data_IF_286964198173
#
_entry.id   IF_286964198173
#
_cell.length_a   1.000
_cell.length_b   1.000
_cell.length_c   1.000
_cell.angle_alpha   90.00
_cell.angle_beta   90.00
_cell.angle_gamma   90.00
#
_symmetry.space_group_name_H-M   'P 1'
#
loop_
_entity.id
_entity.type
_entity.pdbx_description
1 polymer ?
#
# COMPACT_ATOMS: atom_id res chain seq x y z
N UNK A 1 19.16 -19.56 7.56
CA UNK A 1 18.53 -19.16 9.24
C UNK A 1 19.18 -20.63 9.98
N UNK A 2 20.48 -20.38 10.62
CA UNK A 2 20.90 -21.18 11.48
C UNK A 2 20.32 -21.14 13.15
N UNK A 3 19.93 -22.62 13.62
CA UNK A 3 18.86 -22.40 15.06
C UNK A 3 19.53 -21.30 16.07
N UNK A 4 20.86 -20.34 16.41
CA UNK A 4 21.57 -19.43 16.71
C UNK A 4 20.89 -18.09 16.54
N UNK A 5 20.40 -18.16 15.11
CA UNK A 5 19.98 -17.05 14.85
C UNK A 5 18.20 -16.40 15.75
N UNK A 6 17.67 -17.58 15.39
CA UNK A 6 16.02 -17.66 15.86
C UNK A 6 15.98 -17.51 17.04
N UNK A 7 16.73 -18.08 17.91
CA UNK A 7 16.93 -18.25 19.24
C UNK A 7 17.25 -16.28 19.73
N UNK A 8 18.40 -15.91 19.60
CA UNK A 8 18.69 -14.45 19.87
C UNK A 8 17.06 -13.67 19.56
N UNK A 9 16.57 -13.77 17.97
CA UNK A 9 15.18 -13.33 17.89
C UNK A 9 14.28 -13.17 18.63
N UNK A 10 14.52 -14.46 19.56
CA UNK A 10 12.95 -14.84 20.61
C UNK A 10 13.06 -14.27 22.15
N UNK A 11 14.60 -13.94 22.37
CA UNK A 11 14.95 -13.44 23.82
C UNK A 11 15.18 -11.93 23.77
N UNK A 12 14.21 -11.09 22.97
CA UNK A 12 13.90 -9.94 23.25
C UNK A 12 14.63 -8.94 23.43
N UNK A 13 15.80 -8.88 23.30
CA UNK A 13 17.14 -8.12 23.38
C UNK A 13 17.54 -7.33 22.01
N UNK A 14 16.37 -6.78 21.15
CA UNK A 14 16.80 -5.87 20.22
C UNK A 14 15.98 -3.98 20.44
N UNK A 15 16.76 -3.56 21.68
CA UNK A 15 16.67 -2.34 21.67
C UNK A 15 16.80 -1.78 20.09
N UNK A 16 15.36 -1.67 19.38
CA UNK A 16 15.43 -0.91 18.32
C UNK A 16 15.01 0.32 18.72
N UNK A 17 16.32 1.50 18.71
CA UNK A 17 16.34 2.98 18.84
C UNK A 17 15.08 3.63 18.09
N UNK A 18 14.77 4.52 18.27
CA UNK A 18 13.61 5.31 17.96
C UNK A 18 14.68 6.29 17.34
N UNK A 19 14.87 6.53 16.17
CA UNK A 19 15.08 7.57 15.09
C UNK A 19 14.99 7.30 13.99
N UNK A 20 14.37 8.26 12.83
CA UNK A 20 14.70 8.64 11.58
C UNK A 20 14.44 7.71 10.27
N UNK A 21 13.42 7.47 9.44
CA UNK A 21 13.40 8.55 8.57
C UNK A 21 12.01 8.97 7.69
N UNK A 22 11.87 9.98 8.00
CA UNK A 22 10.63 11.09 7.49
C UNK A 22 10.84 11.06 6.20
N UNK A 23 9.99 10.57 5.21
CA UNK A 23 9.62 11.10 3.79
C UNK A 23 8.56 11.62 3.95
N UNK A 24 8.79 13.16 3.78
CA UNK A 24 7.28 13.85 2.91
C UNK A 24 7.51 13.95 1.53
N UNK A 25 6.64 13.95 0.89
CA UNK A 25 5.96 14.18 -0.49
C UNK A 25 5.17 13.63 -1.03
N UNK A 26 3.68 13.79 -1.01
CA UNK A 26 3.26 15.36 -1.85
C UNK A 26 2.13 15.20 -2.67
N UNK A 27 1.63 14.32 -2.54
CA UNK A 27 0.42 14.57 -3.64
C UNK A 27 -0.75 14.88 -3.15
N UNK A 28 -1.02 16.54 -3.04
CA UNK A 28 -2.26 16.60 -3.27
C UNK A 28 -3.80 16.34 -3.91
N UNK A 29 -4.64 15.31 -3.30
CA UNK A 29 -5.49 15.12 -3.82
C UNK A 29 -6.75 15.73 -2.78
N UNK A 30 -6.99 17.76 -2.89
CA UNK A 30 -8.03 17.83 -2.46
C UNK A 30 -9.03 17.42 -2.47
N UNK A 31 -10.24 16.66 -1.74
CA UNK A 31 -11.32 16.37 -1.03
C UNK A 31 -11.34 17.18 0.21
N UNK A 32 -12.50 18.19 -0.18
CA UNK A 32 -13.00 19.14 0.89
C UNK A 32 -14.24 18.14 1.19
N UNK A 33 -13.45 17.38 3.00
CA UNK A 33 -14.44 16.58 3.82
C UNK A 33 -13.90 17.42 4.89
N UNK A 34 -15.29 17.94 5.25
CA UNK A 34 -15.07 18.37 6.86
C UNK A 34 -15.17 17.99 7.63
N UNK A 35 -13.87 18.10 8.63
CA UNK A 35 -13.15 17.68 9.74
C UNK A 35 -14.27 17.43 11.18
N UNK A 36 -14.89 16.41 11.04
CA UNK A 36 -15.98 16.35 12.59
C UNK A 36 -14.77 15.15 13.32
N UNK A 37 -13.97 16.30 14.05
CA UNK A 37 -13.22 15.73 15.03
C UNK A 37 -13.97 14.52 16.12
N UNK A 38 -13.99 13.46 16.13
CA UNK A 38 -14.59 12.87 17.11
C UNK A 38 -13.57 12.55 18.04
N UNK A 39 -13.92 13.22 19.57
CA UNK A 39 -13.57 13.01 20.31
C UNK A 39 -13.88 11.58 21.10
N UNK A 40 -13.01 11.16 21.64
CA UNK A 40 -13.05 9.85 22.01
C UNK A 40 -13.90 10.01 23.30
N UNK A 41 -14.34 10.78 24.25
CA UNK A 41 -14.81 10.73 25.67
C UNK A 41 -16.22 11.46 25.77
N UNK A 42 -16.78 11.48 24.69
CA UNK A 42 -17.67 11.69 24.38
C UNK A 42 -19.04 11.48 22.76
N UNK A 43 -18.75 9.73 23.36
CA UNK A 43 -19.58 9.13 22.52
C UNK A 43 -20.84 9.07 23.00
N UNK A 44 -21.92 9.80 22.64
CA UNK A 44 -23.44 10.05 22.60
C UNK A 44 -23.46 9.97 21.43
N UNK A 45 -24.18 8.40 21.36
CA UNK A 45 -25.38 8.41 20.51
C UNK A 45 -26.45 9.36 20.26
N UNK A 46 -26.42 10.85 19.21
CA UNK A 46 -27.31 11.53 19.01
C UNK A 46 -28.61 10.78 18.61
N UNK A 47 -29.58 10.93 19.58
CA UNK A 47 -30.76 10.37 19.77
C UNK A 47 -31.76 10.66 18.27
N UNK A 48 -31.20 11.50 17.72
CA UNK A 48 -31.84 12.34 16.35
C UNK A 48 -31.33 11.60 15.05
N UNK A 49 -30.24 10.42 15.08
CA UNK A 49 -29.94 9.56 14.25
C UNK A 49 -31.30 8.35 13.67
N UNK A 50 -31.92 8.26 13.07
CA UNK A 50 -33.05 7.06 13.53
C UNK A 50 -32.28 5.41 13.23
N UNK A 51 -33.08 4.75 14.57
CA UNK A 51 -32.50 3.60 14.76
C UNK A 51 -32.84 2.43 13.74
N UNK A 52 -33.05 1.62 13.09
CA UNK A 52 -31.65 1.10 13.18
C UNK A 52 -30.95 1.94 12.51
N UNK A 53 -29.33 2.19 12.05
CA UNK A 53 -28.40 2.83 11.38
C UNK A 53 -28.68 2.14 10.04
N UNK A 54 -28.39 2.36 9.04
CA UNK A 54 -28.50 1.94 7.44
C UNK A 54 -27.12 1.03 7.61
N UNK A 55 -28.26 -0.28 6.86
CA UNK A 55 -27.05 -1.19 6.26
C UNK A 55 -25.93 -0.95 6.10
N UNK A 56 -24.81 -1.38 6.13
CA UNK A 56 -23.01 -0.96 6.21
C UNK A 56 -22.93 -0.40 4.19
N UNK A 57 -22.93 0.09 3.91
CA UNK A 57 -22.72 0.73 2.59
C UNK A 57 -21.66 -0.48 2.29
N UNK A 58 -20.99 -0.82 0.71
CA UNK A 58 -20.19 -1.58 0.38
C UNK A 58 -18.67 -0.46 1.20
N UNK A 59 -18.50 0.52 1.09
CA UNK A 59 -17.38 1.30 1.37
C UNK A 59 -17.39 0.88 3.03
N UNK A 60 -18.29 0.51 3.60
CA UNK A 60 -17.79 0.15 4.86
C UNK A 60 -17.74 -1.26 5.51
N UNK A 61 -17.65 -1.91 4.68
CA UNK A 61 -17.34 -3.21 4.68
C UNK A 61 -15.78 -3.50 4.52
N UNK A 62 -15.05 -3.32 6.01
CA UNK A 62 -13.67 -3.51 6.14
C UNK A 62 -12.99 -4.78 5.48
N UNK A 63 -13.33 -5.87 5.61
CA UNK A 63 -13.57 -7.53 5.05
C UNK A 63 -13.20 -7.34 3.70
N UNK A 64 -14.27 -6.62 2.96
CA UNK A 64 -14.20 -6.39 1.39
C UNK A 64 -12.99 -5.50 0.87
N UNK A 65 -12.76 -4.51 1.60
CA UNK A 65 -11.75 -3.44 1.04
C UNK A 65 -10.58 -3.79 1.72
N UNK A 66 -10.32 -5.10 2.45
CA UNK A 66 -8.78 -5.87 2.39
C UNK A 66 -9.28 -6.66 1.65
N UNK A 67 -9.67 -7.69 1.21
CA UNK A 67 -10.31 -8.46 -0.11
C UNK A 67 -9.51 -8.07 -0.87
N UNK A 68 -10.23 -6.54 -1.32
CA UNK A 68 -9.79 -5.71 -2.91
C UNK A 68 -8.06 -5.52 -2.75
N UNK A 69 -7.73 -4.72 -1.63
CA UNK A 69 -6.65 -4.37 -1.61
C UNK A 69 -5.82 -5.75 -1.70
N UNK A 70 -5.75 -6.46 -1.04
CA UNK A 70 -4.86 -7.92 -1.64
C UNK A 70 -4.68 -8.23 -2.87
N UNK A 71 -6.23 -8.07 -3.48
CA UNK A 71 -5.99 -8.26 -4.93
C UNK A 71 -5.51 -7.42 -6.24
N UNK A 72 -5.52 -5.77 -5.67
CA UNK A 72 -5.05 -4.94 -6.25
C UNK A 72 -3.51 -4.69 -6.27
N UNK A 73 -3.30 -4.96 -4.95
CA UNK A 73 -1.10 -5.30 -4.87
C UNK A 73 -0.84 -6.38 -5.80
N UNK A 74 -1.43 -7.48 -5.35
CA UNK A 74 -0.94 -8.70 -6.55
C UNK A 74 -0.79 -8.46 -7.74
N UNK A 75 -1.87 -7.93 -8.47
CA UNK A 75 -1.31 -7.61 -9.76
C UNK A 75 -1.44 -6.64 -10.06
N UNK A 76 -0.70 -5.29 -9.11
CA UNK A 76 0.24 -4.24 -9.33
C UNK A 76 1.67 -4.79 -9.00
N UNK A 77 1.68 -5.65 -8.05
CA UNK A 77 3.40 -6.24 -7.82
C UNK A 77 3.60 -6.90 -9.22
N UNK A 78 2.81 -7.58 -9.65
CA UNK A 78 3.05 -8.86 -10.96
C UNK A 78 3.51 -7.81 -12.19
N UNK A 79 2.81 -6.48 -12.73
CA UNK A 79 3.11 -5.62 -13.26
C UNK A 79 4.78 -4.76 -12.87
N UNK A 80 4.82 -4.56 -11.60
CA UNK A 80 6.48 -3.95 -10.88
C UNK A 80 7.38 -4.95 -11.40
N UNK A 81 7.26 -6.63 -11.09
CA UNK A 81 8.31 -7.33 -11.16
C UNK A 81 9.03 -8.12 -13.04
N UNK A 82 7.37 -8.01 -13.68
CA UNK A 82 7.49 -7.56 -15.54
C UNK A 82 8.27 -6.50 -15.81
N UNK A 83 8.14 -5.13 -14.97
CA UNK A 83 9.30 -3.81 -15.31
C UNK A 83 10.70 -4.20 -15.13
N UNK A 84 11.00 -4.71 -13.85
CA UNK A 84 11.93 -4.70 -12.85
C UNK A 84 12.63 -5.94 -14.12
N UNK A 85 12.28 -6.56 -14.72
CA UNK A 85 12.77 -7.41 -15.51
C UNK A 85 12.99 -7.28 -17.14
N UNK A 86 12.06 -6.22 -17.58
CA UNK A 86 12.49 -4.94 -18.68
C UNK A 86 13.66 -4.76 -18.66
N UNK A 87 13.66 -4.15 -17.10
CA UNK A 87 14.82 -2.65 -17.07
C UNK A 87 16.05 -3.66 -16.59
N UNK A 88 16.47 -4.80 -16.50
CA UNK A 88 17.26 -5.46 -16.25
C UNK A 88 17.78 -6.44 -17.38
N UNK A 89 16.76 -6.68 -18.11
CA UNK A 89 17.19 -7.33 -19.40
C UNK A 89 17.96 -5.79 -20.62
N UNK A 90 17.39 -4.92 -20.44
CA UNK A 90 17.80 -3.73 -20.82
C UNK A 90 19.14 -3.34 -20.50
N UNK A 91 19.17 -3.34 -19.46
CA UNK A 91 20.76 -3.18 -18.55
C UNK A 91 21.90 -4.12 -19.81
N UNK A 92 21.56 -5.70 -19.10
CA UNK A 92 22.74 -6.06 -19.73
C UNK A 92 22.78 -5.96 -21.91
N UNK A 93 21.60 -5.80 -22.09
CA UNK A 93 21.69 -5.62 -23.77
C UNK A 93 22.40 -3.91 -23.98
N UNK A 94 22.21 -3.26 -22.64
CA UNK A 94 23.05 -1.70 -22.80
C UNK A 94 24.78 -2.25 -22.27
N UNK A 95 24.72 -3.00 -21.64
CA UNK A 95 26.61 -3.66 -21.30
C UNK A 95 26.89 -4.61 -22.31
N UNK A 96 26.44 -4.79 -23.45
CA UNK A 96 26.62 -5.47 -24.65
C UNK A 96 27.33 -4.49 -25.80
N UNK A 97 26.25 -3.41 -25.60
CA UNK A 97 26.95 -2.43 -26.89
C UNK A 97 27.53 -2.05 -26.72
N UNK A 98 27.92 -1.31 -24.85
CA UNK A 98 29.02 -0.81 -24.21
C UNK A 98 30.35 -1.25 -24.70
N UNK A 99 30.31 -2.57 -24.67
CA UNK A 99 31.74 -3.59 -24.89
C UNK A 99 31.72 -3.21 -26.08
N UNK A 100 30.99 -3.42 -27.52
CA UNK A 100 31.07 -3.24 -28.83
C UNK A 100 31.82 -1.86 -28.85
N UNK A 101 31.08 -0.80 -28.32
CA UNK A 101 32.05 0.98 -28.84
C UNK A 101 32.78 0.60 -28.15
N UNK A 102 33.39 0.95 -26.90
CA UNK A 102 34.37 0.21 -26.42
C UNK A 102 35.23 -0.45 -27.22
N UNK A 103 35.37 -1.63 -27.82
CA UNK A 103 36.36 -2.04 -28.80
C UNK A 103 36.39 -1.26 -30.11
N UNK A 104 35.59 -0.79 -30.34
CA UNK A 104 35.69 -0.19 -31.66
C UNK A 104 36.66 1.38 -31.57
N UNK A 105 36.74 1.79 -30.36
CA UNK A 105 36.69 3.04 -29.71
C UNK A 105 38.32 2.80 -30.29
N UNK A 106 39.13 1.25 -29.38
CA UNK A 106 40.29 0.68 -28.79
C UNK A 106 41.13 0.70 -30.57
N UNK A 107 40.48 -0.29 -31.67
CA UNK A 107 40.42 -0.31 -32.56
C UNK A 107 41.17 0.99 -33.10
N UNK A 108 40.23 1.97 -33.53
CA UNK A 108 40.54 3.66 -34.08
C UNK A 108 41.43 4.09 -32.99
N UNK A 109 42.09 3.77 -31.59
CA UNK A 109 42.92 4.20 -31.16
C UNK A 109 44.37 3.75 -31.77
N UNK A 110 44.15 2.26 -31.59
CA UNK A 110 45.36 2.10 -32.63
C UNK A 110 45.97 2.61 -33.83
N UNK A 111 44.55 2.62 -34.77
CA UNK A 111 44.73 2.38 -35.98
C UNK A 111 45.41 4.30 -36.28
N UNK A 112 45.24 5.56 -35.22
CA UNK A 112 45.60 6.73 -34.83
C UNK A 112 47.27 6.22 -34.70
N UNK A 113 47.54 5.69 -33.30
CA UNK A 113 48.87 5.62 -33.12
C UNK A 113 49.95 5.09 -34.51
N UNK A 114 48.90 3.98 -35.02
CA UNK A 114 49.69 3.47 -36.36
C UNK A 114 49.83 5.03 -37.29
N UNK A 115 49.32 5.43 -37.70
CA UNK A 115 49.15 6.70 -38.40
C UNK A 115 50.09 7.34 -38.20
N UNK A 116 50.01 8.08 -36.59
CA UNK A 116 50.92 9.23 -36.17
C UNK A 116 52.29 8.69 -35.85
N UNK A 117 52.64 7.26 -35.90
CA UNK A 117 54.20 6.80 -36.35
C UNK A 117 54.59 7.05 -37.57
N UNK A 118 53.77 6.89 -38.61
CA UNK A 118 54.13 7.16 -40.09
C UNK A 118 53.82 8.36 -40.10
N UNK A 119 53.37 9.66 -39.96
CA UNK A 119 53.23 10.58 -40.03
C UNK A 119 53.01 11.68 -39.01
N UNK A 120 54.16 11.86 -38.44
CA UNK A 120 54.31 12.93 -37.11
C UNK A 120 54.37 14.67 -37.18
N UNK A 121 53.98 14.70 -38.26
CA UNK A 121 53.72 16.45 -38.66
C UNK A 121 52.29 16.10 -38.66
N UNK A 122 51.65 15.15 -38.67
CA UNK A 122 49.95 15.85 -38.38
C UNK A 122 49.25 15.90 -37.32
N UNK A 123 49.03 16.88 -36.62
CA UNK A 123 48.80 16.81 -34.99
C UNK A 123 47.38 16.50 -35.05
N UNK A 124 46.19 16.47 -36.12
CA UNK A 124 44.79 15.95 -35.77
C UNK A 124 44.57 14.27 -35.34
N UNK A 125 45.45 13.49 -35.80
CA UNK A 125 45.83 12.34 -35.21
C UNK A 125 45.95 11.99 -33.31
N UNK A 126 46.73 13.17 -33.04
CA UNK A 126 46.89 13.02 -31.54
C UNK A 126 45.91 13.51 -30.79
N UNK A 127 45.05 14.62 -31.40
CA UNK A 127 43.65 15.08 -30.53
C UNK A 127 42.97 14.38 -30.84
N UNK A 128 43.14 13.24 -32.25
CA UNK A 128 41.51 12.61 -32.00
C UNK A 128 42.13 11.04 -31.42
N UNK A 129 42.91 10.90 -31.26
CA UNK A 129 43.37 9.97 -29.81
C UNK A 129 42.74 10.53 -28.63
N UNK A 130 43.28 11.23 -28.11
CA UNK A 130 42.68 12.15 -26.95
C UNK A 130 41.23 12.29 -27.30
N UNK A 131 40.97 12.35 -27.73
CA UNK A 131 39.00 12.59 -27.74
C UNK A 131 38.61 11.19 -27.62
N UNK A 132 38.98 10.26 -28.22
CA UNK A 132 38.33 8.93 -28.19
C UNK A 132 38.82 7.96 -26.49
N UNK A 133 40.01 8.47 -25.94
CA UNK A 133 40.47 8.48 -24.38
C UNK A 133 39.09 8.63 -23.33
N UNK A 134 39.01 10.41 -24.11
CA UNK A 134 37.80 11.23 -22.90
C UNK A 134 36.72 10.36 -23.12
N UNK A 135 36.42 9.76 -24.33
CA UNK A 135 35.11 9.09 -25.02
C UNK A 135 35.34 7.47 -23.90
N UNK A 136 36.21 7.05 -23.70
CA UNK A 136 36.18 5.33 -23.20
C UNK A 136 35.85 5.75 -21.72
N UNK A 137 36.93 6.61 -21.07
CA UNK A 137 36.51 7.42 -19.98
C UNK A 137 34.95 7.50 -19.29
N UNK A 138 34.50 8.25 -20.03
CA UNK A 138 32.89 8.25 -20.25
C UNK A 138 32.18 7.16 -20.22
N UNK A 139 32.66 6.07 -21.27
CA UNK A 139 31.63 4.88 -21.39
C UNK A 139 31.87 4.06 -20.45
N UNK A 140 33.19 3.73 -19.35
CA UNK A 140 33.54 3.60 -18.23
C UNK A 140 32.63 3.73 -17.07
N UNK A 141 32.47 4.86 -17.09
CA UNK A 141 31.45 5.93 -16.37
C UNK A 141 29.51 5.33 -16.68
N UNK A 142 29.19 4.80 -17.71
CA UNK A 142 28.24 4.62 -18.13
C UNK A 142 27.83 2.92 -18.32
N UNK A 143 29.34 2.62 -18.18
CA UNK A 143 29.28 1.26 -17.85
C UNK A 143 29.08 1.16 -15.79
N UNK A 144 29.71 1.64 -15.13
CA UNK A 144 29.52 1.55 -13.81
C UNK A 144 27.60 1.93 -13.38
N UNK A 145 27.15 2.90 -14.18
CA UNK A 145 25.78 2.93 -13.92
C UNK A 145 24.95 2.16 -14.72
N UNK A 146 25.10 1.71 -15.66
CA UNK A 146 24.22 0.43 -16.10
C UNK A 146 24.24 -0.79 -14.88
N UNK A 147 25.33 -1.15 -14.36
CA UNK A 147 25.95 -2.44 -13.49
C UNK A 147 24.91 -2.14 -12.42
N UNK A 148 24.97 -0.80 -11.89
CA UNK A 148 24.37 -0.05 -10.47
C UNK A 148 23.49 -0.08 -10.62
N UNK A 149 22.45 0.07 -12.06
CA UNK A 149 20.85 0.18 -12.46
C UNK A 149 20.44 -1.33 -11.80
N UNK A 150 21.39 -2.88 -12.62
CA UNK A 150 21.91 -3.93 -12.52
C UNK A 150 21.13 -4.03 -10.97
N UNK A 151 22.18 -4.30 -10.33
CA UNK A 151 22.09 -4.56 -8.69
C UNK A 151 20.75 -3.70 -8.27
N UNK A 152 20.70 -2.84 -8.52
CA UNK A 152 19.02 -1.79 -8.23
C UNK A 152 18.07 -2.66 -8.10
N UNK A 153 17.85 -3.28 -9.39
CA UNK A 153 17.21 -3.83 -9.87
C UNK A 153 16.70 -5.61 -9.31
N UNK A 154 18.10 -6.48 -8.91
CA UNK A 154 17.68 -7.46 -8.20
C UNK A 154 17.21 -7.10 -7.13
N UNK A 155 17.91 -5.98 -6.24
CA UNK A 155 17.47 -5.75 -4.91
C UNK A 155 16.39 -5.34 -4.73
N UNK A 156 15.69 -4.40 -5.91
CA UNK A 156 14.10 -4.30 -5.61
C UNK A 156 13.19 -5.48 -5.61
N UNK A 157 13.60 -6.00 -6.33
CA UNK A 157 13.01 -7.94 -6.79
C UNK A 157 13.11 -8.32 -5.65
N UNK A 158 13.95 -8.69 -4.97
CA UNK A 158 14.09 -9.08 -3.36
C UNK A 158 13.52 -8.62 -2.07
N UNK A 159 13.89 -6.47 -2.64
CA UNK A 159 12.53 -6.63 -1.44
C UNK A 159 11.11 -6.73 -2.21
N UNK A 160 10.83 -6.81 -3.01
CA UNK A 160 9.81 -6.94 -3.29
C UNK A 160 8.90 -8.47 -3.36
N UNK A 161 9.69 -9.46 -3.13
CA UNK A 161 8.94 -11.10 -2.41
C UNK A 161 8.70 -10.49 -0.76
N UNK A 162 9.19 -9.52 -0.43
CA UNK A 162 8.25 -8.98 0.91
C UNK A 162 6.63 -8.55 0.71
N UNK A 163 6.34 -8.26 -0.09
CA UNK A 163 4.87 -7.87 -0.67
C UNK A 163 3.80 -9.63 -0.34
N UNK A 164 4.47 -10.96 -0.54
CA UNK A 164 3.95 -11.89 -0.02
C UNK A 164 3.42 -11.65 1.45
N UNK A 165 4.63 -11.27 2.51
CA UNK A 165 4.27 -11.34 3.91
C UNK A 165 3.05 -10.30 3.74
N UNK A 166 2.76 -8.72 3.08
CA UNK A 166 1.76 -8.11 3.13
C UNK A 166 0.29 -9.07 3.15
N UNK A 167 0.53 -9.60 2.38
CA UNK A 167 -0.49 -10.48 1.53
C UNK A 167 -1.11 -11.43 2.95
N UNK A 168 -0.43 -11.87 3.84
CA UNK A 168 -0.66 -12.88 4.46
C UNK A 168 -0.67 -12.85 6.23
N UNK A 169 -0.42 -11.20 6.02
CA UNK A 169 -0.94 -10.57 7.11
C UNK A 169 -2.61 -9.91 6.60
N UNK A 170 -2.62 -9.61 5.96
CA UNK A 170 -4.15 -9.35 5.42
C UNK A 170 -5.33 -10.17 5.77
N UNK A 171 -4.65 -11.25 5.21
CA UNK A 171 -5.59 -12.31 5.23
C UNK A 171 -5.69 -13.12 6.75
N UNK A 172 -4.62 -13.00 7.47
CA UNK A 172 -4.91 -13.18 9.09
C UNK A 172 -5.74 -12.40 9.31
N UNK A 173 -5.90 -10.84 9.40
CA UNK A 173 -6.79 -9.86 9.77
C UNK A 173 -7.94 -9.91 9.19
N UNK A 174 -8.23 -10.53 8.14
CA UNK A 174 -9.46 -11.11 7.38
C UNK A 174 -9.91 -11.77 8.42
N UNK A 175 -9.50 -12.52 8.05
CA UNK A 175 -9.72 -14.08 9.06
C UNK A 175 -9.91 -13.48 10.86
N UNK A 176 -9.29 -12.92 11.42
CA UNK A 176 -9.71 -12.20 12.70
C UNK A 176 -11.17 -11.56 12.70
N UNK A 177 -11.73 -10.86 12.10
CA UNK A 177 -12.27 -9.94 11.73
C UNK A 177 -13.73 -10.97 11.45
N UNK A 178 -13.63 -11.75 10.24
CA UNK A 178 -14.59 -12.85 10.03
C UNK A 178 -15.16 -13.68 11.41
N UNK A 179 -14.08 -13.94 12.00
CA UNK A 179 -14.05 -14.67 13.47
C UNK A 179 -14.87 -13.79 14.55
N UNK A 180 -14.70 -12.42 14.98
CA UNK A 180 -14.70 -11.71 15.44
C UNK A 180 -16.18 -11.67 15.12
N UNK A 181 -16.76 -11.00 14.05
CA UNK A 181 -18.35 -10.83 13.40
C UNK A 181 -19.17 -12.16 14.01
N UNK A 182 -18.58 -13.59 13.44
CA UNK A 182 -18.95 -14.98 14.22
C UNK A 182 -19.41 -14.49 15.36
N UNK A 183 -18.35 -14.62 16.05
CA UNK A 183 -18.27 -14.60 17.60
C UNK A 183 -19.49 -13.67 18.29
N UNK A 184 -19.68 -12.04 17.78
CA UNK A 184 -20.44 -11.31 18.01
C UNK A 184 -22.10 -11.96 17.58
N UNK A 185 -22.12 -12.45 16.44
CA UNK A 185 -23.53 -12.87 16.50
C UNK A 185 -23.76 -13.86 16.97
N UNK A 186 -22.65 -15.02 17.76
CA UNK A 186 -22.84 -15.81 18.67
C UNK A 186 -23.24 -16.14 19.71
N UNK A 187 -23.09 -14.54 20.06
CA UNK A 187 -22.79 -14.04 21.73
C UNK A 187 -23.73 -13.14 22.08
N UNK A 188 -24.98 -12.77 21.03
CA UNK A 188 -25.87 -12.45 20.56
C UNK A 188 -27.49 -13.40 20.38
N UNK A 189 -26.86 -14.80 20.11
CA UNK A 189 -28.05 -15.79 19.53
C UNK A 189 -28.27 -16.12 20.67
N UNK A 190 -29.33 -15.99 21.18
CA UNK A 190 -30.23 -16.51 21.97
C UNK A 190 -30.33 -18.14 22.05
N UNK A 191 -30.94 -18.52 23.17
CA UNK A 191 -31.83 -19.77 23.52
C UNK A 191 -32.82 -20.29 22.95
N UNK A 192 -33.58 -19.13 22.36
CA UNK A 192 -35.00 -19.20 21.81
C UNK A 192 -34.96 -18.49 20.70
N UNK A 193 -35.71 -18.74 19.74
CA UNK A 193 -35.49 -18.65 18.54
C UNK A 193 -36.83 -17.16 18.51
N UNK A 194 -36.54 -16.18 18.07
CA UNK A 194 -37.36 -14.55 18.15
C UNK A 194 -38.41 -14.40 17.91
N UNK A 195 -38.72 -15.18 17.02
CA UNK A 195 -40.96 -15.69 17.20
C UNK A 195 -41.09 -15.98 18.60
N UNK A 196 -40.74 -16.95 19.23
CA UNK A 196 -41.03 -17.27 20.96
C UNK A 196 -40.29 -16.58 21.90
N UNK A 197 -40.16 -15.47 21.53
CA UNK A 197 -39.24 -14.54 22.53
C UNK A 197 -40.37 -13.64 23.14
N UNK A 198 -40.55 -13.13 24.43
CA UNK A 198 -41.62 -12.06 24.96
C UNK A 198 -41.73 -10.65 24.23
N UNK A 199 -42.55 -10.33 23.78
CA UNK A 199 -42.22 -9.04 23.13
C UNK A 199 -41.79 -7.88 24.28
N UNK A 200 -40.51 -6.93 23.54
CA UNK A 200 -40.50 -6.13 24.21
C UNK A 200 -41.13 -5.46 24.98
N UNK A 201 -40.75 -5.44 26.46
CA UNK A 201 -41.65 -4.41 27.23
C UNK A 201 -41.70 -3.23 26.78
N UNK A 202 -42.79 -2.32 26.66
CA UNK A 202 -42.83 -1.21 26.54
C UNK A 202 -43.17 -0.13 27.43
N UNK A 203 -43.39 -0.80 29.02
CA UNK A 203 -43.30 -0.04 30.09
C UNK A 203 -42.67 -0.88 30.88
N UNK A 204 -41.82 -0.25 31.67
CA UNK A 204 -40.87 -0.91 33.23
C UNK A 204 -42.03 -0.48 34.29
N UNK A 205 -41.82 -1.14 35.11
CA UNK A 205 -42.90 -1.45 36.75
C UNK A 205 -42.19 -0.23 37.24
N UNK A 206 -42.90 0.63 37.71
CA UNK A 206 -42.38 2.02 38.21
C UNK A 206 -42.83 3.38 37.56
N UNK A 207 -43.06 3.02 35.97
CA UNK A 207 -43.17 4.03 35.28
C UNK A 207 -45.13 4.12 35.14
N UNK A 208 -45.21 5.48 35.91
CA UNK A 208 -46.58 6.07 36.16
C UNK A 208 -47.23 6.24 34.73
N UNK A 209 -48.43 5.29 34.24
CA UNK A 209 -49.57 5.20 33.20
C UNK A 209 -50.14 6.96 33.20
N UNK A 210 -49.16 8.18 34.06
CA UNK A 210 -49.42 9.58 33.75
C UNK A 210 -48.34 10.26 32.91
N UNK A 211 -47.12 9.72 32.74
CA UNK A 211 -46.55 10.14 31.42
C UNK A 211 -47.21 9.45 29.92
N UNK A 212 -47.86 10.71 29.37
CA UNK A 212 -48.90 10.71 28.25
C UNK A 212 -47.38 11.29 27.43
N UNK A 213 -46.29 11.71 27.48
CA UNK A 213 -45.18 12.14 26.65
C UNK A 213 -45.29 11.29 25.62
N UNK A 214 -45.29 9.85 25.60
CA UNK A 214 -44.89 9.04 24.80
C UNK A 214 -46.04 8.86 23.92
N UNK A 215 -46.30 9.33 22.42
CA UNK A 215 -47.15 9.55 22.21
C UNK A 215 -47.14 7.76 21.15
N UNK A 216 -48.12 7.12 21.34
CA UNK A 216 -48.48 6.09 20.64
C UNK A 216 -48.21 6.12 19.07
N UNK A 217 -48.15 4.57 18.30
CA UNK A 217 -47.70 4.99 16.46
C UNK A 217 -49.25 5.21 16.36
N UNK A 218 -50.29 5.14 16.87
CA UNK A 218 -51.88 5.41 16.51
C UNK A 218 -51.89 7.02 16.50
N UNK A 219 -51.31 7.62 17.92
CA UNK A 219 -51.55 8.86 17.82
C UNK A 219 -50.42 9.81 17.49
N UNK A 220 -49.36 9.56 16.52
CA UNK A 220 -48.51 9.92 15.57
C UNK A 220 -48.84 9.64 14.36
N UNK A 221 -49.59 8.40 14.17
CA UNK A 221 -50.41 8.54 12.76
C UNK A 221 -51.84 9.78 12.51
N UNK A 222 -52.57 9.71 13.59
CA UNK A 222 -53.56 10.70 13.95
C UNK A 222 -53.52 12.22 13.87
N UNK A 223 -52.14 12.46 14.32
CA UNK A 223 -51.50 13.78 14.45
C UNK A 223 -50.92 13.98 12.90
N UNK A 224 -50.26 13.20 12.20
CA UNK A 224 -49.84 13.26 10.58
C UNK A 224 -51.16 13.60 10.08
N UNK A 225 -52.14 12.48 10.10
CA UNK A 225 -53.43 12.80 9.59
C UNK A 225 -54.36 14.50 9.53
N UNK A 226 -54.43 14.83 10.71
CA UNK A 226 -54.73 16.48 11.13
C UNK A 226 -53.64 17.57 10.31
N UNK A 227 -52.33 17.15 10.68
CA UNK A 227 -51.78 17.91 10.07
C UNK A 227 -50.66 17.65 8.30
N UNK A 228 -51.96 17.10 7.58
CA UNK A 228 -51.84 17.06 6.41
C UNK A 228 -53.25 17.01 5.52
N UNK A 229 -53.86 17.97 6.38
CA UNK A 229 -55.41 18.52 6.43
C UNK A 229 -55.21 20.30 5.98
N UNK A 230 -54.27 20.32 5.91
CA UNK A 230 -53.85 21.75 5.65
C UNK A 230 -53.34 22.61 4.19
#
# INVERSE_FOLDING_TARGET
MTQEELDKLMDGDMDLGDDALSMDDGDAIESDADSVQHDSDNYKVSADNSWPPPPPSTENKVVHQLDDVTKESEEKASQIFDMLEAISNEAMAIEEKIDSVSSALNSNIELFEKLLTKFPNIPHFEEQIQKSKVAIENIAVISDNVSTIGMNCMSAMDVMQYQDIHRQKIERVINIMRALSNYMNKLFEGKIDDENRVSSAKHIHGDDTSNKDIADEDDIEALIAAFGKK
#
